data_IF_694050433432
#
_entry.id   IF_694050433432
#
_cell.length_a   1.000
_cell.length_b   1.000
_cell.length_c   1.000
_cell.angle_alpha   90.00
_cell.angle_beta   90.00
_cell.angle_gamma   90.00
#
_symmetry.space_group_name_H-M   'P 1'
#
loop_
_entity.id
_entity.type
_entity.pdbx_description
1 polymer ?
#
# COMPACT_ATOMS: atom_id res chain seq x y z
N UNK A 1 -3.79 85.14 6.21
CA UNK A 1 -4.08 83.57 6.07
C UNK A 1 -3.22 82.98 7.35
N UNK A 2 -3.88 81.75 7.82
CA UNK A 2 -3.10 81.54 8.97
C UNK A 2 -3.75 80.08 9.22
N UNK A 3 -2.79 79.21 8.43
CA UNK A 3 -2.59 77.56 8.65
C UNK A 3 -2.90 77.01 10.27
N UNK A 4 -3.87 76.26 10.25
CA UNK A 4 -4.25 75.21 10.84
C UNK A 4 -3.21 74.43 10.37
N UNK A 5 -2.71 73.57 11.30
CA UNK A 5 -2.01 72.76 11.86
C UNK A 5 -3.03 71.51 11.69
N UNK A 6 -3.07 70.35 10.79
CA UNK A 6 -4.09 69.19 11.22
C UNK A 6 -2.89 68.22 11.47
N UNK A 7 -2.78 68.28 12.96
CA UNK A 7 -2.39 66.99 13.45
C UNK A 7 -2.84 65.51 13.34
N UNK A 8 -2.06 64.74 12.79
CA UNK A 8 -2.20 63.74 12.44
C UNK A 8 -2.72 63.42 13.28
N UNK A 9 -3.70 62.67 14.18
CA UNK A 9 -3.62 61.21 15.44
C UNK A 9 -3.84 60.52 14.47
N UNK A 10 -2.63 59.37 15.23
CA UNK A 10 -2.04 58.78 14.37
C UNK A 10 -3.03 57.05 14.90
N UNK A 11 -4.34 56.84 14.44
CA UNK A 11 -5.21 56.08 14.55
C UNK A 11 -4.99 54.98 14.97
N UNK A 12 -4.65 54.59 16.40
CA UNK A 12 -4.13 53.21 16.88
C UNK A 12 -5.59 52.19 16.69
N UNK A 13 -6.56 52.15 16.28
CA UNK A 13 -7.74 51.76 16.09
C UNK A 13 -7.71 50.57 15.15
N UNK A 14 -6.34 50.52 13.85
CA UNK A 14 -5.75 49.47 13.38
C UNK A 14 -5.27 48.22 13.55
N UNK A 15 -4.85 48.36 15.12
CA UNK A 15 -4.20 47.32 15.58
C UNK A 15 -5.49 46.29 16.25
N UNK A 16 -6.49 46.01 15.93
CA UNK A 16 -7.74 45.66 16.66
C UNK A 16 -7.22 44.18 15.69
N UNK A 17 -6.22 43.71 15.31
CA UNK A 17 -5.74 42.01 14.62
C UNK A 17 -7.41 41.31 14.85
N UNK A 18 -7.25 40.59 13.75
CA UNK A 18 -8.20 39.43 13.59
C UNK A 18 -7.23 39.04 14.86
N UNK A 19 -8.34 38.46 15.52
CA UNK A 19 -7.48 38.04 16.75
C UNK A 19 -7.31 36.56 16.76
N UNK A 20 -6.68 35.49 15.72
CA UNK A 20 -6.35 34.94 14.35
C UNK A 20 -6.02 33.48 16.33
N UNK A 21 -7.39 32.67 16.31
CA UNK A 21 -7.90 31.98 17.16
C UNK A 21 -6.69 31.18 17.94
N UNK A 22 -6.25 31.84 19.26
CA UNK A 22 -5.11 31.53 19.90
C UNK A 22 -4.83 30.47 20.03
N UNK A 23 -3.70 29.19 19.56
CA UNK A 23 -3.98 28.21 19.76
C UNK A 23 -3.44 27.85 21.09
N UNK A 24 -3.34 29.00 21.92
CA UNK A 24 -3.05 28.78 23.59
C UNK A 24 -4.12 28.80 24.09
N UNK A 25 -5.24 29.35 23.46
CA UNK A 25 -6.68 29.48 24.38
C UNK A 25 -7.38 28.17 23.70
N UNK A 26 -7.47 27.38 22.60
CA UNK A 26 -7.65 26.39 22.22
C UNK A 26 -6.93 25.26 22.69
N UNK A 27 -5.75 24.93 23.12
CA UNK A 27 -4.96 24.18 24.02
C UNK A 27 -5.81 24.11 25.70
N UNK A 28 -5.90 25.58 25.83
CA UNK A 28 -6.40 25.61 27.40
C UNK A 28 -7.45 25.83 27.79
N UNK A 29 -8.50 24.94 26.69
CA UNK A 29 -9.64 24.78 26.74
C UNK A 29 -10.72 25.95 27.00
N UNK A 30 -10.54 27.04 26.98
CA UNK A 30 -10.78 28.09 26.97
C UNK A 30 -12.08 28.30 25.97
N UNK A 31 -11.66 27.89 25.14
CA UNK A 31 -12.71 27.47 23.48
C UNK A 31 -13.93 27.14 23.65
N UNK A 32 -13.79 25.71 24.88
CA UNK A 32 -15.25 24.91 24.81
C UNK A 32 -15.89 25.61 26.03
N UNK A 33 -15.46 26.67 26.73
CA UNK A 33 -16.47 27.26 27.72
C UNK A 33 -17.24 28.41 27.31
N UNK A 34 -17.15 28.59 26.56
CA UNK A 34 -18.13 30.10 25.63
C UNK A 34 -19.40 29.35 25.48
N UNK A 35 -20.03 29.57 26.07
CA UNK A 35 -21.43 29.82 25.76
C UNK A 35 -22.08 29.20 24.93
N UNK A 36 -21.24 30.38 23.36
CA UNK A 36 -21.85 29.56 22.00
C UNK A 36 -21.42 28.14 21.62
N UNK A 37 -20.50 27.38 22.68
CA UNK A 37 -19.78 26.38 21.94
C UNK A 37 -20.65 25.46 22.82
N UNK A 38 -20.76 25.66 23.63
CA UNK A 38 -21.86 24.73 25.22
C UNK A 38 -23.52 24.74 24.87
N UNK A 39 -24.26 25.90 24.21
CA UNK A 39 -24.99 25.71 23.04
C UNK A 39 -25.09 24.69 21.76
N UNK A 40 -24.35 24.15 21.39
CA UNK A 40 -24.01 23.75 20.03
C UNK A 40 -23.04 22.38 20.72
N UNK A 41 -22.78 21.97 21.49
CA UNK A 41 -22.28 20.85 22.61
C UNK A 41 -22.90 19.52 21.12
N UNK A 42 -23.98 18.96 21.22
CA UNK A 42 -24.41 18.49 19.78
C UNK A 42 -23.86 17.92 19.17
N UNK A 43 -23.12 19.25 18.65
CA UNK A 43 -22.66 19.14 16.94
C UNK A 43 -21.47 18.97 16.93
N UNK A 44 -20.73 19.63 18.25
CA UNK A 44 -19.10 19.44 18.44
C UNK A 44 -19.19 18.47 18.81
N UNK A 45 -19.97 17.37 19.16
CA UNK A 45 -19.79 15.83 20.00
C UNK A 45 -20.24 14.83 18.40
N UNK A 46 -21.05 15.52 17.33
CA UNK A 46 -20.89 14.69 16.43
C UNK A 46 -19.52 14.99 15.26
N UNK A 47 -19.09 15.92 15.14
CA UNK A 47 -17.71 15.81 14.67
C UNK A 47 -16.57 15.72 15.22
N UNK A 48 -16.50 15.36 16.29
CA UNK A 48 -15.44 14.36 17.12
C UNK A 48 -16.04 13.22 16.92
N UNK A 49 -17.07 12.85 16.68
CA UNK A 49 -17.35 11.05 16.50
C UNK A 49 -16.88 10.61 15.03
N UNK A 50 -16.99 11.80 14.29
CA UNK A 50 -16.91 11.79 13.06
C UNK A 50 -14.89 11.52 12.75
N UNK A 51 -14.70 12.78 13.24
CA UNK A 51 -12.84 12.61 13.56
C UNK A 51 -12.69 11.50 13.79
N UNK A 52 -12.93 10.41 14.83
CA UNK A 52 -12.36 9.59 15.55
C UNK A 52 -12.74 8.40 14.21
N UNK A 53 -13.80 8.42 13.86
CA UNK A 53 -14.06 7.19 12.64
C UNK A 53 -13.25 7.33 11.52
N UNK A 54 -12.86 8.90 10.87
CA UNK A 54 -12.11 9.10 10.19
C UNK A 54 -10.48 8.58 10.34
N UNK A 55 -10.16 8.60 11.46
CA UNK A 55 -8.99 8.40 11.99
C UNK A 55 -8.38 6.55 12.04
N UNK A 56 -9.83 6.40 12.71
CA UNK A 56 -9.87 4.60 12.91
C UNK A 56 -9.87 4.45 11.34
N UNK A 57 -10.51 4.50 10.33
CA UNK A 57 -11.11 4.10 8.96
C UNK A 57 -9.64 4.50 8.55
N UNK A 58 -8.79 5.38 8.69
CA UNK A 58 -7.40 5.60 7.82
C UNK A 58 -6.20 4.79 8.07
N UNK A 59 -6.37 4.34 9.25
CA UNK A 59 -5.02 3.80 9.82
C UNK A 59 -5.34 2.06 9.32
N UNK A 60 -7.02 1.84 9.09
CA UNK A 60 -7.57 0.83 8.51
C UNK A 60 -7.12 0.14 7.13
N UNK A 61 -7.14 1.60 6.33
CA UNK A 61 -6.90 1.23 4.77
C UNK A 61 -5.10 1.59 4.70
N UNK A 62 -4.57 2.18 5.63
CA UNK A 62 -3.29 2.03 5.10
C UNK A 62 -2.53 0.85 5.64
N UNK A 63 -2.78 0.02 6.46
CA UNK A 63 -2.69 -1.47 6.93
C UNK A 63 -2.73 -2.35 6.08
N UNK A 64 -4.24 -1.75 5.31
CA UNK A 64 -4.56 -2.80 3.99
C UNK A 64 -3.91 -2.69 2.81
N UNK A 65 -3.61 -1.49 2.85
CA UNK A 65 -2.25 -1.15 1.47
C UNK A 65 -1.13 -1.99 1.58
N UNK A 66 -0.61 -1.36 2.87
CA UNK A 66 0.89 -2.68 2.92
C UNK A 66 0.46 -3.94 3.19
N UNK A 67 -0.65 -4.51 3.19
CA UNK A 67 -0.85 -6.31 3.61
C UNK A 67 -0.79 -6.80 2.11
N UNK A 68 -1.80 -5.60 1.12
CA UNK A 68 -2.28 -6.10 -0.44
C UNK A 68 -0.68 -5.94 -1.25
N UNK A 69 0.37 -4.73 -0.68
CA UNK A 69 1.38 -4.57 -1.72
C UNK A 69 2.25 -5.75 -1.25
N UNK A 70 2.57 -6.44 -0.06
CA UNK A 70 3.36 -7.66 0.34
C UNK A 70 2.76 -8.61 -0.52
N UNK A 71 1.56 -9.22 -0.18
CA UNK A 71 0.75 -10.20 -0.95
C UNK A 71 0.86 -10.76 -2.06
N UNK A 72 1.23 -9.32 -2.85
CA UNK A 72 1.13 -9.20 -4.60
C UNK A 72 2.69 -9.50 -4.97
N UNK A 73 3.54 -9.35 -3.81
CA UNK A 73 4.84 -9.63 -3.78
C UNK A 73 5.53 -10.90 -4.03
N UNK A 74 4.65 -11.90 -2.98
CA UNK A 74 4.44 -13.01 -2.30
C UNK A 74 3.88 -13.72 -3.91
N UNK A 75 2.82 -13.67 -4.63
CA UNK A 75 2.18 -14.33 -5.49
C UNK A 75 3.23 -14.07 -6.72
N UNK A 76 3.98 -12.94 -7.23
CA UNK A 76 4.62 -12.98 -8.13
C UNK A 76 6.11 -13.79 -7.65
N UNK A 77 6.61 -13.88 -6.19
CA UNK A 77 8.05 -14.89 -6.19
C UNK A 77 7.51 -15.76 -6.39
N UNK A 78 6.55 -16.81 -5.60
CA UNK A 78 5.69 -18.33 -5.87
C UNK A 78 5.28 -18.66 -7.89
N UNK A 79 4.69 -17.54 -8.38
CA UNK A 79 4.87 -16.86 -9.72
C UNK A 79 6.31 -17.61 -10.44
N UNK A 80 7.19 -16.92 -10.09
CA UNK A 80 8.75 -17.43 -10.53
C UNK A 80 9.22 -18.50 -10.13
N UNK A 81 9.11 -18.62 -8.80
CA UNK A 81 9.79 -20.09 -7.89
C UNK A 81 8.64 -21.07 -9.10
N UNK A 82 7.36 -21.13 -9.17
CA UNK A 82 6.78 -22.16 -10.03
C UNK A 82 7.63 -22.47 -11.95
N UNK A 83 8.04 -21.72 -12.03
CA UNK A 83 8.02 -21.40 -13.39
C UNK A 83 9.52 -22.04 -13.81
N UNK A 84 10.53 -21.43 -12.64
CA UNK A 84 11.72 -21.91 -12.37
C UNK A 84 11.88 -23.67 -11.96
N UNK A 85 11.02 -23.77 -11.08
CA UNK A 85 11.28 -25.15 -10.69
C UNK A 85 10.73 -26.30 -12.10
N UNK A 86 9.51 -26.04 -12.72
CA UNK A 86 9.02 -26.44 -13.72
C UNK A 86 10.76 -26.66 -15.05
N UNK A 87 11.16 -25.80 -15.09
CA UNK A 87 12.15 -25.28 -15.88
C UNK A 87 13.38 -26.42 -15.25
N UNK A 88 13.18 -26.48 -14.17
CA UNK A 88 14.37 -27.33 -13.85
C UNK A 88 14.49 -29.10 -14.06
N UNK A 89 12.62 -29.14 -13.93
CA UNK A 89 12.27 -30.42 -14.18
C UNK A 89 13.00 -30.84 -15.31
N UNK A 90 12.25 -29.73 -16.13
CA UNK A 90 12.44 -30.39 -18.25
C UNK A 90 13.46 -30.14 -18.26
N UNK A 91 14.72 -29.49 -17.68
CA UNK A 91 16.17 -29.86 -17.64
C UNK A 91 16.57 -31.00 -17.30
N UNK A 92 16.30 -31.14 -16.45
CA UNK A 92 16.74 -33.10 -15.90
C UNK A 92 16.01 -33.98 -16.83
N UNK A 93 14.74 -33.68 -16.89
CA UNK A 93 14.11 -34.54 -17.67
C UNK A 93 14.57 -34.87 -19.48
N UNK A 94 14.90 -33.71 -20.21
CA UNK A 94 15.63 -33.49 -21.37
C UNK A 94 16.84 -34.66 -21.54
N UNK A 95 16.41 -35.46 -22.95
CA UNK A 95 16.84 -36.68 -23.55
C UNK A 95 18.43 -36.71 -22.78
N UNK A 96 18.77 -35.49 -23.67
CA UNK A 96 20.22 -35.34 -23.80
C UNK A 96 20.75 -35.33 -22.03
N UNK A 97 20.09 -35.00 -21.04
CA UNK A 97 20.54 -35.27 -19.65
C UNK A 97 20.61 -36.36 -19.09
N UNK A 98 19.33 -36.81 -19.44
CA UNK A 98 19.12 -38.34 -18.77
C UNK A 98 20.58 -39.37 -19.61
N UNK A 99 20.29 -39.27 -21.01
CA UNK A 99 22.09 -40.26 -21.69
C UNK A 99 23.09 -39.69 -20.95
N UNK A 100 23.42 -38.53 -20.55
CA UNK A 100 24.66 -37.97 -19.87
C UNK A 100 24.74 -38.73 -18.22
N UNK A 101 23.55 -38.74 -17.74
CA UNK A 101 23.57 -39.34 -16.37
C UNK A 101 23.56 -40.53 -16.47
N UNK A 102 23.07 -41.54 -17.65
CA UNK A 102 23.13 -42.76 -18.17
C UNK A 102 24.73 -43.23 -17.63
N UNK A 103 25.62 -42.37 -18.81
CA UNK A 103 26.59 -42.69 -19.15
C UNK A 103 27.54 -42.57 -17.54
N UNK A 104 27.10 -41.64 -17.10
CA UNK A 104 28.31 -41.42 -15.79
C UNK A 104 27.71 -42.66 -14.88
N UNK A 105 26.66 -43.14 -14.87
CA UNK A 105 26.08 -43.88 -13.39
C UNK A 105 26.38 -45.23 -13.96
N UNK A 106 27.61 -45.64 -15.42
CA UNK A 106 27.82 -46.62 -16.15
C UNK A 106 26.44 -47.75 -15.85
N UNK A 107 25.17 -47.35 -16.68
CA UNK A 107 24.34 -48.24 -16.58
C UNK A 107 24.00 -49.38 -17.64
N UNK A 108 24.95 -48.62 -18.18
CA UNK A 108 24.97 -49.82 -19.74
C UNK A 108 23.91 -49.58 -20.66
N UNK A 109 23.03 -48.67 -20.57
CA UNK A 109 22.08 -48.44 -21.28
C UNK A 109 22.20 -47.47 -22.40
N UNK A 110 21.84 -48.25 -23.62
CA UNK A 110 22.00 -47.08 -24.78
C UNK A 110 20.66 -46.13 -25.50
N UNK A 111 20.50 -45.27 -25.65
CA UNK A 111 19.58 -44.32 -26.57
C UNK A 111 19.01 -45.43 -27.73
N UNK A 112 17.53 -45.93 -27.71
CA UNK A 112 17.00 -46.53 -29.43
C UNK A 112 16.87 -45.75 -30.14
N UNK A 113 17.53 -45.48 -31.17
CA UNK A 113 17.29 -45.10 -31.83
C UNK A 113 16.28 -45.25 -33.11
N UNK A 114 16.07 -46.15 -33.26
CA UNK A 114 14.77 -46.62 -33.81
C UNK A 114 13.41 -46.23 -33.13
N UNK A 115 12.49 -45.61 -34.22
CA UNK A 115 11.02 -45.45 -33.98
C UNK A 115 10.05 -46.71 -33.60
N UNK A 116 9.30 -46.27 -32.22
CA UNK A 116 8.06 -47.52 -31.88
C UNK A 116 7.38 -48.06 -33.13
N UNK A 117 7.73 -49.16 -33.51
CA UNK A 117 7.05 -49.59 -34.58
C UNK A 117 5.62 -50.24 -33.91
N UNK A 118 3.98 -49.45 -34.56
CA UNK A 118 3.18 -50.01 -34.09
C UNK A 118 3.07 -51.49 -34.20
N UNK A 119 2.45 -52.10 -33.23
CA UNK A 119 2.19 -53.91 -33.39
C UNK A 119 0.64 -53.26 -33.78
N UNK A 120 0.54 -53.73 -35.30
CA UNK A 120 -0.55 -54.27 -36.04
C UNK A 120 -1.05 -55.32 -36.47
N UNK A 121 -2.07 -55.74 -35.50
CA UNK A 121 -2.42 -57.22 -35.63
C UNK A 121 -2.89 -57.66 -37.08
N UNK A 122 -2.07 -58.20 -37.61
CA UNK A 122 -2.73 -58.74 -39.48
C UNK A 122 -3.20 -59.86 -39.02
N UNK A 123 -4.90 -59.10 -39.73
CA UNK A 123 -5.70 -60.48 -40.05
C UNK A 123 -5.59 -61.20 -41.56
N UNK A 124 -5.31 -62.44 -41.41
CA UNK A 124 -4.81 -63.72 -42.17
C UNK A 124 -5.74 -63.69 -43.28
#
# INVERSE_FOLDING_TARGET
MIREKKNIEFDQSLEDREQLFSLRDLINGNVLTRKAVLRQSKFILLLVLIAFVFIANRNHAEKTVIRLNGLQSDVKELRAKSITISSDLVRVSRQSEVVRLVEGYNLGLEENLEPPKKLTETPY
#
